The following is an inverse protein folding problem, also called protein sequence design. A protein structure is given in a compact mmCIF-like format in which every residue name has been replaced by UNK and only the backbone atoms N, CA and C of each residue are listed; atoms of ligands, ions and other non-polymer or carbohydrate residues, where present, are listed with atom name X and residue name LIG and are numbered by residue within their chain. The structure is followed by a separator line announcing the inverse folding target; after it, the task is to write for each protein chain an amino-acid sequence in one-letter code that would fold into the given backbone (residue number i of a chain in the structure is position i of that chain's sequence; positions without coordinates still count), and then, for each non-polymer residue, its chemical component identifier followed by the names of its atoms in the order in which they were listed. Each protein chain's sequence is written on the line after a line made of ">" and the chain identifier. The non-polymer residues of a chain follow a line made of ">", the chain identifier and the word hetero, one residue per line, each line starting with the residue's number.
data_IF_782170366263
#
_entry.id   IF_782170366263
#
_cell.length_a   1.000
_cell.length_b   1.000
_cell.length_c   1.000
_cell.angle_alpha   90.00
_cell.angle_beta   90.00
_cell.angle_gamma   90.00
#
_symmetry.space_group_name_H-M   'P 1'
#
loop_
_entity.id
_entity.type
_entity.pdbx_description
1 polymer ?
#
# COMPACT_ATOMS: atom_id res chain seq x y z
N UNK A 1 10.87 -22.29 -24.64
CA UNK A 1 9.66 -22.77 -24.70
C UNK A 1 8.98 -24.12 -24.91
N UNK A 2 9.46 -25.09 -23.99
CA UNK A 2 8.71 -26.28 -24.00
C UNK A 2 7.83 -26.69 -22.45
N UNK A 3 7.72 -25.34 -21.59
CA UNK A 3 6.70 -25.35 -20.37
C UNK A 3 5.40 -24.85 -20.59
N UNK A 4 5.14 -24.48 -21.80
CA UNK A 4 3.72 -23.93 -21.94
C UNK A 4 2.64 -24.86 -22.45
N UNK A 5 2.77 -26.48 -22.44
CA UNK A 5 2.06 -27.43 -23.17
C UNK A 5 1.71 -28.25 -21.98
N UNK A 6 1.79 -27.87 -20.72
CA UNK A 6 1.67 -28.95 -19.56
C UNK A 6 0.27 -28.55 -18.65
N UNK A 7 -0.41 -27.76 -18.71
CA UNK A 7 -1.60 -26.89 -18.23
C UNK A 7 -2.82 -26.91 -19.16
N UNK A 8 -2.33 -27.35 -20.19
CA UNK A 8 -3.84 -27.12 -21.17
C UNK A 8 -4.22 -28.68 -21.71
N UNK A 9 -4.09 -29.80 -20.87
CA UNK A 9 -4.81 -31.08 -21.00
C UNK A 9 -5.31 -31.53 -19.68
N UNK A 10 -6.30 -31.44 -19.41
CA UNK A 10 -7.33 -32.31 -18.49
C UNK A 10 -9.13 -31.59 -18.09
N UNK A 11 -9.49 -32.80 -19.11
CA UNK A 11 -11.26 -32.16 -18.56
C UNK A 11 -11.76 -31.87 -20.16
N UNK A 12 -12.09 -32.58 -21.14
CA UNK A 12 -13.11 -32.69 -22.07
C UNK A 12 -14.59 -32.87 -21.27
N UNK A 13 -15.20 -31.64 -21.32
CA UNK A 13 -17.25 -31.95 -20.81
C UNK A 13 -17.40 -31.15 -21.89
N UNK A 14 -18.17 -31.65 -23.39
CA UNK A 14 -18.85 -31.71 -23.95
C UNK A 14 -20.20 -30.32 -23.71
N UNK A 15 -19.69 -29.28 -24.54
CA UNK A 15 -21.02 -27.85 -24.25
C UNK A 15 -22.45 -28.27 -24.95
N UNK A 16 -23.30 -28.48 -24.17
CA UNK A 16 -24.76 -28.82 -24.89
C UNK A 16 -25.23 -26.83 -25.03
N UNK A 17 -25.53 -26.47 -26.30
CA UNK A 17 -26.20 -25.18 -26.62
C UNK A 17 -27.20 -24.55 -26.11
N UNK A 18 -27.48 -23.76 -25.15
CA UNK A 18 -28.80 -23.24 -24.76
C UNK A 18 -29.45 -22.47 -26.04
N UNK A 19 -30.75 -23.03 -25.87
CA UNK A 19 -31.60 -22.51 -27.36
C UNK A 19 -32.71 -21.08 -26.66
N UNK A 20 -32.99 -20.46 -27.49
CA UNK A 20 -33.35 -18.65 -27.29
C UNK A 20 -34.84 -19.03 -26.81
N UNK A 21 -35.36 -18.18 -25.44
CA UNK A 21 -36.18 -17.50 -25.26
C UNK A 21 -36.61 -16.18 -24.71
N UNK A 22 -37.30 -15.96 -25.94
CA UNK A 22 -38.34 -14.58 -25.64
C UNK A 22 -37.82 -13.22 -24.74
N UNK A 23 -37.84 -12.12 -25.48
CA UNK A 23 -38.21 -10.72 -25.31
C UNK A 23 -39.41 -10.75 -24.72
N UNK A 24 -39.80 -10.24 -23.33
CA UNK A 24 -40.89 -9.79 -22.85
C UNK A 24 -40.57 -8.46 -22.19
N UNK A 25 -40.49 -7.43 -22.68
CA UNK A 25 -41.38 -6.04 -22.05
C UNK A 25 -42.10 -5.42 -20.74
N UNK A 26 -41.36 -5.12 -20.01
CA UNK A 26 -41.92 -4.10 -18.43
C UNK A 26 -41.31 -3.12 -18.27
N UNK A 27 -41.90 -2.49 -18.57
CA UNK A 27 -41.81 -0.73 -18.40
C UNK A 27 -42.52 -0.70 -17.02
N UNK A 28 -41.91 0.04 -15.62
CA UNK A 28 -42.26 -0.07 -14.43
C UNK A 28 -41.46 1.76 -14.02
N UNK A 29 -41.61 2.41 -14.44
CA UNK A 29 -40.61 4.17 -14.08
C UNK A 29 -41.52 4.00 -12.34
N UNK A 30 -40.78 4.22 -11.36
CA UNK A 30 -40.68 5.08 -10.53
C UNK A 30 -40.75 4.34 -9.25
N UNK A 31 -39.05 4.45 -8.24
CA UNK A 31 -38.62 4.54 -7.25
C UNK A 31 -37.82 4.79 -6.44
N UNK A 32 -36.80 5.91 -7.26
CA UNK A 32 -35.45 6.29 -5.88
C UNK A 32 -36.17 8.28 -5.93
N UNK A 33 -36.10 8.33 -4.63
CA UNK A 33 -36.12 9.60 -3.99
C UNK A 33 -35.19 10.08 -3.04
N UNK A 34 -33.52 10.18 -3.10
CA UNK A 34 -33.29 10.30 -1.58
C UNK A 34 -33.78 11.05 -0.51
N UNK A 35 -33.60 10.35 0.70
CA UNK A 35 -33.45 11.25 1.86
C UNK A 35 -32.54 12.05 1.88
N UNK A 36 -32.83 13.92 2.17
CA UNK A 36 -32.67 14.68 2.42
C UNK A 36 -33.23 14.70 3.92
N UNK A 37 -32.64 15.30 5.01
CA UNK A 37 -32.85 15.53 6.19
C UNK A 37 -31.91 16.73 6.97
N UNK A 38 -32.61 17.99 6.03
CA UNK A 38 -31.85 19.52 7.10
C UNK A 38 -33.01 19.46 8.17
N UNK A 39 -32.46 19.54 9.28
CA UNK A 39 -32.65 20.85 10.10
C UNK A 39 -33.90 21.80 10.13
N UNK A 40 -34.67 21.21 11.02
CA UNK A 40 -35.49 22.01 11.87
C UNK A 40 -35.71 21.92 13.45
N UNK A 41 -35.66 22.17 14.60
CA UNK A 41 -36.61 22.46 15.74
C UNK A 41 -35.92 23.19 16.81
N UNK A 42 -35.84 24.14 16.46
CA UNK A 42 -35.78 25.71 17.07
C UNK A 42 -37.19 25.74 17.61
N UNK A 43 -37.25 25.69 19.05
CA UNK A 43 -38.50 26.19 19.89
C UNK A 43 -39.21 25.52 20.68
N UNK A 44 -38.94 25.03 21.54
CA UNK A 44 -39.79 25.33 23.08
C UNK A 44 -39.01 25.08 24.36
N UNK A 45 -38.85 26.52 24.94
CA UNK A 45 -38.46 26.37 25.79
C UNK A 45 -39.71 26.44 27.01
N UNK A 46 -40.01 25.84 28.14
CA UNK A 46 -39.93 26.57 29.30
C UNK A 46 -39.76 25.46 30.48
N UNK A 47 -38.34 25.99 31.61
CA UNK A 47 -38.57 26.07 32.86
C UNK A 47 -37.99 24.32 33.28
N UNK A 48 -36.59 23.92 33.62
CA UNK A 48 -35.97 23.64 34.87
C UNK A 48 -34.90 24.51 35.53
N UNK A 49 -35.04 25.14 36.84
CA UNK A 49 -34.61 26.15 37.30
C UNK A 49 -33.21 25.27 38.04
N UNK A 50 -31.88 25.00 37.54
CA UNK A 50 -31.30 24.25 38.63
C UNK A 50 -29.46 24.64 38.28
N UNK A 51 -29.02 25.61 39.13
CA UNK A 51 -27.30 25.88 39.12
C UNK A 51 -26.68 26.50 37.91
N UNK A 52 -26.30 27.58 38.28
CA UNK A 52 -25.36 28.29 37.62
C UNK A 52 -24.05 27.48 37.35
N UNK A 53 -23.19 26.84 36.44
CA UNK A 53 -21.97 26.85 36.57
C UNK A 53 -21.16 27.90 36.32
N UNK A 54 -20.34 28.46 37.45
CA UNK A 54 -19.12 28.89 36.59
C UNK A 54 -18.49 28.06 35.59
N UNK A 55 -18.21 29.53 34.64
CA UNK A 55 -16.72 29.03 34.33
C UNK A 55 -16.05 28.50 35.32
N UNK A 56 -14.83 28.12 34.55
CA UNK A 56 -13.57 28.13 35.80
C UNK A 56 -12.83 29.06 35.36
N UNK A 57 -12.53 29.62 36.23
CA UNK A 57 -11.02 30.79 36.17
C UNK A 57 -10.02 30.15 35.41
N UNK A 58 -8.84 31.16 34.77
CA UNK A 58 -7.80 30.96 34.41
C UNK A 58 -7.19 30.11 35.28
N UNK A 59 -6.16 29.05 34.71
CA UNK A 59 -5.09 28.64 35.48
C UNK A 59 -4.44 28.40 34.09
N UNK A 60 -3.20 29.59 33.89
CA UNK A 60 -2.25 29.45 32.62
C UNK A 60 -1.40 28.11 33.23
N UNK A 61 -1.64 26.67 33.17
CA UNK A 61 -0.62 26.17 33.22
C UNK A 61 -0.90 24.51 32.76
N UNK A 62 -2.22 24.96 31.70
CA UNK A 62 -1.80 23.34 30.74
C UNK A 62 -0.74 23.38 30.41
N UNK A 63 0.59 22.40 31.08
CA UNK A 63 1.51 22.40 31.24
C UNK A 63 1.73 21.86 29.87
N UNK A 64 2.46 21.94 28.31
CA UNK A 64 2.59 21.63 27.28
C UNK A 64 2.96 19.99 27.04
N UNK A 65 2.64 19.61 26.38
CA UNK A 65 2.73 17.86 25.81
C UNK A 65 4.59 17.65 26.48
N UNK A 66 4.75 16.89 26.78
CA UNK A 66 6.45 16.61 27.46
C UNK A 66 6.88 16.01 26.00
N UNK A 67 7.80 16.91 25.35
CA UNK A 67 7.89 16.47 24.41
C UNK A 67 8.16 14.88 24.44
N UNK A 68 7.93 14.28 23.54
CA UNK A 68 8.55 13.14 22.91
C UNK A 68 10.13 12.60 23.47
N UNK A 69 10.57 11.22 23.87
CA UNK A 69 11.97 11.26 24.40
C UNK A 69 12.77 11.72 22.58
N UNK A 70 14.07 12.48 22.96
CA UNK A 70 13.87 13.29 22.02
C UNK A 70 14.82 12.70 20.30
N UNK A 71 14.47 11.21 20.53
CA UNK A 71 15.07 10.73 18.75
C UNK A 71 13.50 10.43 18.16
N UNK A 72 12.22 10.48 18.63
CA UNK A 72 10.70 9.85 18.11
C UNK A 72 10.75 11.03 17.41
N UNK A 73 10.48 11.40 15.50
CA UNK A 73 9.91 12.59 15.03
C UNK A 73 10.71 13.21 14.39
N UNK A 74 12.23 13.17 15.28
CA UNK A 74 12.89 14.02 14.41
C UNK A 74 14.15 13.69 13.33
N UNK A 75 13.01 12.86 12.34
CA UNK A 75 14.14 13.20 11.10
C UNK A 75 15.21 13.98 10.82
N UNK A 76 16.76 14.03 10.68
CA UNK A 76 17.25 15.01 9.60
C UNK A 76 16.94 14.72 8.27
N UNK A 77 16.06 16.15 8.56
CA UNK A 77 14.87 16.20 6.98
C UNK A 77 16.25 16.61 5.99
N UNK A 78 16.74 15.66 5.32
CA UNK A 78 17.99 15.69 4.30
C UNK A 78 17.33 16.83 3.08
N UNK A 79 17.32 17.81 3.28
CA UNK A 79 17.21 19.03 1.83
C UNK A 79 16.57 18.46 0.41
N UNK A 80 17.77 17.35 0.46
CA UNK A 80 17.81 16.42 -1.04
C UNK A 80 16.86 15.52 -1.06
N UNK A 81 16.21 15.38 0.21
CA UNK A 81 15.06 13.89 0.04
C UNK A 81 13.95 15.12 -0.57
N UNK A 82 14.26 16.74 -0.39
CA UNK A 82 12.90 17.28 -0.81
C UNK A 82 13.28 18.14 -1.86
N UNK A 83 14.39 17.50 -3.05
CA UNK A 83 14.95 18.19 -4.07
C UNK A 83 13.80 17.45 -5.10
N UNK A 84 12.43 18.58 -5.03
CA UNK A 84 11.61 18.44 -6.35
C UNK A 84 11.91 18.70 -7.80
N UNK A 85 13.22 19.23 -8.06
CA UNK A 85 13.91 19.80 -9.22
C UNK A 85 14.68 18.71 -9.33
N UNK A 86 15.75 17.96 -8.68
CA UNK A 86 16.09 17.22 -8.97
C UNK A 86 15.45 15.71 -9.19
N UNK A 87 14.28 15.37 -8.61
CA UNK A 87 13.43 14.15 -8.69
C UNK A 87 12.86 14.49 -10.01
N UNK A 88 12.29 16.02 -10.58
CA UNK A 88 11.65 15.92 -12.28
C UNK A 88 12.84 15.69 -12.82
N UNK A 89 14.15 16.39 -12.92
CA UNK A 89 14.75 15.81 -13.69
C UNK A 89 15.03 14.12 -13.98
N UNK A 90 14.96 13.24 -13.15
CA UNK A 90 15.16 11.89 -13.06
C UNK A 90 13.51 11.30 -13.60
N UNK A 91 12.51 12.01 -13.34
CA UNK A 91 11.35 11.12 -13.54
C UNK A 91 11.57 11.82 -15.64
N UNK A 92 11.70 12.95 -15.76
CA UNK A 92 11.38 13.31 -16.85
C UNK A 92 12.59 12.78 -17.57
N UNK A 93 13.76 11.99 -17.45
CA UNK A 93 14.90 11.23 -18.21
C UNK A 93 14.35 9.67 -18.22
N UNK A 94 13.54 9.25 -17.94
CA UNK A 94 13.48 8.28 -17.63
C UNK A 94 12.82 7.72 -19.13
N UNK A 95 13.39 6.69 -19.50
CA UNK A 95 12.84 5.57 -20.80
C UNK A 95 11.20 5.51 -20.83
N UNK A 96 10.79 5.82 -21.72
CA UNK A 96 9.23 5.89 -21.54
C UNK A 96 9.00 4.33 -22.52
N UNK A 97 9.48 3.83 -22.58
CA UNK A 97 9.91 1.92 -23.31
C UNK A 97 8.05 1.94 -23.78
N UNK A 98 7.66 1.68 -25.16
CA UNK A 98 6.54 0.85 -25.13
C UNK A 98 7.63 -0.60 -26.09
N UNK A 99 8.24 -1.08 -25.11
CA UNK A 99 8.61 -2.21 -25.54
C UNK A 99 8.16 -3.05 -24.61
N UNK A 100 8.58 -4.43 -24.43
CA UNK A 100 8.52 -5.84 -23.84
C UNK A 100 8.89 -5.57 -22.63
N UNK A 101 8.09 -5.59 -21.28
CA UNK A 101 8.81 -5.28 -20.27
C UNK A 101 8.85 -6.64 -19.10
N UNK A 102 8.44 -7.59 -19.85
CA UNK A 102 8.59 -9.26 -18.89
C UNK A 102 9.60 -9.65 -18.98
N UNK A 103 9.62 -10.29 -17.42
CA UNK A 103 11.14 -10.20 -16.87
C UNK A 103 10.69 -11.19 -15.60
N UNK A 104 11.72 -12.07 -15.09
CA UNK A 104 11.29 -12.70 -13.79
C UNK A 104 11.31 -11.96 -12.63
N UNK A 105 11.09 -11.89 -11.30
CA UNK A 105 11.10 -11.40 -10.09
C UNK A 105 12.55 -10.72 -9.60
N UNK A 106 13.44 -11.58 -10.21
CA UNK A 106 14.49 -12.04 -9.71
C UNK A 106 15.45 -10.71 -10.26
N UNK A 107 15.18 -10.61 -11.30
CA UNK A 107 15.57 -9.64 -12.25
C UNK A 107 15.03 -8.46 -11.83
N UNK A 108 13.86 -8.25 -12.09
CA UNK A 108 12.86 -7.15 -11.64
C UNK A 108 13.48 -6.02 -10.38
N UNK A 109 13.28 -7.30 -9.53
CA UNK A 109 14.43 -6.79 -7.58
C UNK A 109 15.74 -6.09 -7.77
N UNK A 110 16.14 -6.98 -8.73
CA UNK A 110 17.99 -6.44 -9.16
C UNK A 110 18.10 -5.20 -9.29
N UNK A 111 16.91 -4.44 -9.62
CA UNK A 111 17.33 -3.09 -10.19
C UNK A 111 16.99 -2.15 -8.47
N UNK A 112 16.55 -2.68 -7.63
CA UNK A 112 16.48 -2.01 -6.65
C UNK A 112 18.03 -2.03 -5.97
N UNK A 113 18.59 -0.78 -5.54
CA UNK A 113 19.99 -0.30 -5.02
C UNK A 113 20.15 -0.74 -3.61
N UNK A 114 20.95 -0.64 -2.56
CA UNK A 114 21.15 -0.10 -1.64
C UNK A 114 20.77 1.34 -1.22
N UNK A 115 20.47 1.69 -0.05
CA UNK A 115 19.73 3.14 -0.40
C UNK A 115 19.13 3.79 -0.32
N UNK A 116 18.40 2.48 -1.26
CA UNK A 116 16.49 3.69 -2.38
C UNK A 116 15.95 3.67 -1.69
N UNK A 117 14.57 4.91 -1.49
CA UNK A 117 13.65 4.62 -1.42
C UNK A 117 12.57 4.14 -1.94
N UNK A 118 12.15 3.12 -1.30
CA UNK A 118 11.30 1.86 -1.95
C UNK A 118 9.87 2.33 -1.55
N UNK A 119 8.93 2.45 -2.62
CA UNK A 119 7.41 2.70 -2.10
C UNK A 119 6.87 1.32 -2.53
N UNK A 120 5.88 0.76 -1.44
CA UNK A 120 5.40 -0.23 -1.92
C UNK A 120 3.40 -0.07 -2.19
N UNK A 121 3.10 -0.55 -3.27
CA UNK A 121 1.67 -0.69 -3.27
C UNK A 121 1.08 -0.99 -1.77
N UNK A 122 -0.37 -0.98 -2.34
CA UNK A 122 -1.42 -1.66 -1.82
C UNK A 122 -1.55 -1.14 -0.25
N UNK A 123 -2.34 -1.74 0.39
CA UNK A 123 -2.62 -1.40 1.94
C UNK A 123 -2.82 -2.38 2.64
N UNK A 124 -2.38 -2.48 3.95
CA UNK A 124 -2.81 -3.41 4.88
C UNK A 124 -1.82 -4.99 4.36
N UNK A 125 -2.86 -5.80 4.47
CA UNK A 125 -2.81 -7.04 3.68
C UNK A 125 -3.61 -7.04 2.47
N UNK A 126 -3.85 -5.85 1.66
CA UNK A 126 -4.48 -5.81 0.17
C UNK A 126 -3.58 -5.33 -0.48
N UNK A 127 -3.16 -6.50 -1.39
CA UNK A 127 -2.84 -6.27 -2.69
C UNK A 127 -0.86 -6.08 -2.27
N UNK A 128 -0.41 -6.95 -1.11
CA UNK A 128 0.86 -6.50 -1.11
C UNK A 128 1.65 -6.67 -2.11
N UNK A 129 2.68 -6.79 -2.88
CA UNK A 129 4.33 -6.78 -3.33
C UNK A 129 4.79 -7.79 -2.92
N UNK A 130 4.39 -8.86 -2.04
CA UNK A 130 5.17 -10.01 -1.63
C UNK A 130 6.04 -10.71 -2.07
N UNK A 131 5.41 -11.24 -3.04
CA UNK A 131 7.39 -11.68 -4.38
C UNK A 131 8.43 -10.58 -4.57
N UNK A 132 8.05 -9.40 -4.44
CA UNK A 132 9.29 -8.44 -5.14
C UNK A 132 9.91 -8.04 -3.54
N UNK A 133 8.96 -7.76 -2.33
CA UNK A 133 9.36 -7.58 -1.16
C UNK A 133 10.26 -8.92 -0.53
N UNK A 134 10.45 -10.25 -1.04
CA UNK A 134 10.93 -11.18 -0.46
C UNK A 134 12.33 -11.09 -0.99
N UNK A 135 11.80 -11.02 -2.30
CA UNK A 135 13.22 -11.18 -3.36
C UNK A 135 14.03 -9.95 -3.03
N UNK A 136 13.40 -8.67 -3.00
CA UNK A 136 14.55 -7.67 -1.85
C UNK A 136 15.41 -8.36 -0.74
N UNK A 137 14.87 -8.87 0.09
CA UNK A 137 15.55 -9.06 1.52
C UNK A 137 16.08 -10.20 0.54
N UNK A 138 15.87 -11.67 -0.30
CA UNK A 138 16.48 -12.79 -0.27
C UNK A 138 18.28 -12.04 -1.18
N UNK A 139 18.06 -11.32 -2.20
CA UNK A 139 19.16 -10.52 -2.68
C UNK A 139 19.85 -9.45 -1.23
N UNK A 140 19.17 -9.84 -0.18
CA UNK A 140 20.45 -8.56 0.54
C UNK A 140 20.92 -7.31 1.07
N UNK A 141 19.65 -6.44 -0.36
CA UNK A 141 19.32 -5.57 -0.11
C UNK A 141 19.25 -4.45 1.07
N UNK A 142 20.21 -3.65 1.93
CA UNK A 142 20.74 -2.77 2.85
C UNK A 142 19.91 -1.40 2.86
N UNK A 143 20.13 -0.64 3.88
CA UNK A 143 20.15 1.17 3.57
C UNK A 143 18.73 1.34 3.23
N UNK A 144 18.04 0.54 2.98
CA UNK A 144 16.65 1.62 2.71
C UNK A 144 15.77 2.34 3.08
N UNK A 145 15.15 2.92 2.66
CA UNK A 145 13.97 3.41 2.98
C UNK A 145 12.69 2.41 2.78
N UNK A 146 11.83 2.37 3.52
CA UNK A 146 10.75 1.96 3.67
C UNK A 146 8.94 2.54 3.54
N UNK A 147 8.43 2.69 2.37
CA UNK A 147 7.37 3.96 1.94
C UNK A 147 6.00 2.87 1.85
N UNK A 148 5.16 3.30 2.70
CA UNK A 148 3.67 2.71 2.66
C UNK A 148 2.67 2.89 3.55
N UNK A 149 2.00 2.84 2.56
CA UNK A 149 0.22 3.19 3.47
C UNK A 149 -0.42 2.21 4.60
N UNK A 150 -0.46 2.31 5.85
CA UNK A 150 -0.95 0.82 6.61
C UNK A 150 0.30 -0.12 6.30
N UNK A 151 1.37 -0.13 7.02
CA UNK A 151 2.46 -1.12 6.91
C UNK A 151 1.45 -2.80 7.37
N UNK A 152 1.91 -3.61 7.03
CA UNK A 152 2.04 -4.99 7.67
C UNK A 152 3.25 -5.82 7.50
N UNK A 153 2.91 -7.13 7.95
CA UNK A 153 4.23 -8.40 7.68
C UNK A 153 5.36 -7.74 7.21
N UNK A 154 5.32 -6.99 5.93
CA UNK A 154 6.48 -6.24 5.15
C UNK A 154 7.15 -5.20 6.01
N UNK A 155 6.90 -4.63 6.73
CA UNK A 155 7.92 -3.81 7.05
C UNK A 155 8.24 -4.13 8.79
N UNK A 156 8.27 -5.37 9.10
CA UNK A 156 8.72 -6.09 10.54
C UNK A 156 9.90 -6.90 9.64
N UNK A 157 9.32 -7.86 8.41
CA UNK A 157 10.72 -8.42 7.70
C UNK A 157 11.83 -7.64 7.13
N UNK A 158 11.47 -6.44 6.43
CA UNK A 158 12.35 -5.49 6.23
C UNK A 158 13.25 -5.20 7.60
N UNK A 159 12.47 -4.42 9.02
CA UNK A 159 13.37 -4.20 10.13
C UNK A 159 14.31 -5.46 10.59
N UNK A 160 13.66 -6.41 10.59
CA UNK A 160 14.40 -7.69 11.24
C UNK A 160 15.30 -7.77 10.12
N UNK A 161 15.28 -7.97 9.18
CA UNK A 161 16.29 -9.03 7.83
C UNK A 161 17.52 -7.20 8.18
N UNK A 162 17.63 -6.46 9.09
CA UNK A 162 18.43 -5.43 8.91
C UNK A 162 18.33 -4.40 7.44
N UNK A 163 17.11 -4.45 6.72
CA UNK A 163 17.02 -4.26 5.03
C UNK A 163 16.94 -2.39 5.38
N UNK A 164 16.37 -2.12 5.78
CA UNK A 164 15.67 -0.62 6.20
C UNK A 164 16.43 0.20 7.46
N UNK A 165 16.55 1.24 7.80
CA UNK A 165 17.19 2.40 8.24
C UNK A 165 16.12 3.09 9.03
N UNK A 166 14.69 3.25 7.74
CA UNK A 166 13.77 4.33 7.58
C UNK A 166 12.18 3.32 7.13
N UNK A 167 11.82 3.73 8.16
CA UNK A 167 10.01 3.49 7.84
C UNK A 167 9.28 4.98 7.23
N UNK A 168 8.26 4.93 6.60
CA UNK A 168 7.52 6.04 6.39
C UNK A 168 6.41 5.25 6.30
N UNK A 169 4.85 6.03 7.46
CA UNK A 169 4.09 4.68 7.18
C UNK A 169 2.51 5.61 7.83
N UNK A 170 1.55 5.37 7.88
CA UNK A 170 0.44 5.80 8.69
C UNK A 170 0.27 5.39 9.60
N UNK A 171 0.35 4.08 10.08
CA UNK A 171 0.31 2.84 10.87
C UNK A 171 0.75 1.32 10.93
N UNK A 172 0.83 0.53 11.44
CA UNK A 172 1.81 -0.37 11.23
C UNK A 172 1.50 -1.28 12.29
N UNK A 173 0.68 -2.62 11.53
CA UNK A 173 0.30 -3.60 12.37
C UNK A 173 0.13 -4.75 11.35
N UNK A 174 -0.25 -6.01 11.81
CA UNK A 174 -0.77 -7.24 10.85
C UNK A 174 -2.02 -6.89 10.39
N UNK A 175 -2.64 -6.55 11.24
CA UNK A 175 -4.37 -6.46 11.56
C UNK A 175 -4.56 -5.95 12.85
N UNK A 176 -6.16 -5.23 12.61
CA UNK A 176 -6.80 -5.36 13.66
C UNK A 176 -6.74 -5.96 14.96
N UNK A 177 -7.31 -7.27 14.90
CA UNK A 177 -7.01 -8.35 15.81
C UNK A 177 -5.48 -8.59 16.46
N UNK A 178 -4.83 -8.13 16.10
CA UNK A 178 -3.25 -8.65 16.51
C UNK A 178 -2.57 -7.55 17.42
N UNK A 179 -3.27 -6.11 17.16
CA UNK A 179 -3.01 -5.03 18.34
C UNK A 179 -1.73 -4.12 16.96
N UNK A 180 -0.86 -3.46 17.67
CA UNK A 180 0.47 -2.75 17.04
C UNK A 180 1.19 -3.59 17.56
N UNK A 181 1.84 -3.72 16.08
CA UNK A 181 3.26 -4.39 15.85
C UNK A 181 4.13 -4.09 16.63
N UNK A 182 4.63 -5.71 17.76
CA UNK A 182 5.47 -5.42 18.76
C UNK A 182 7.06 -5.07 18.06
N UNK A 183 6.97 -6.04 17.08
CA UNK A 183 8.53 -5.76 16.70
C UNK A 183 8.76 -4.25 16.00
N UNK A 184 7.52 -3.56 15.46
CA UNK A 184 7.76 -2.00 15.17
C UNK A 184 8.35 -1.54 16.38
N UNK A 185 7.61 -1.46 17.75
CA UNK A 185 7.52 -1.07 18.64
C UNK A 185 9.28 -1.34 18.98
N UNK A 186 9.74 -2.47 18.82
CA UNK A 186 11.17 -2.76 19.70
C UNK A 186 12.32 -2.45 19.11
N UNK A 187 12.14 -1.87 17.59
CA UNK A 187 12.82 -1.14 16.92
C UNK A 187 13.02 -0.64 16.62
N UNK A 188 11.80 0.56 16.65
CA UNK A 188 11.89 1.98 16.60
C UNK A 188 12.07 2.59 18.09
N UNK A 189 11.44 2.02 18.93
CA UNK A 189 11.67 2.36 20.68
C UNK A 189 13.12 2.14 21.15
N UNK A 190 13.81 1.33 20.15
CA UNK A 190 15.64 0.87 20.59
C UNK A 190 16.06 1.75 19.68
N UNK A 191 15.48 2.69 19.00
CA UNK A 191 16.21 3.66 18.10
C UNK A 191 17.28 2.93 16.90
N UNK A 192 16.92 1.48 16.42
CA UNK A 192 17.43 1.33 15.06
C UNK A 192 16.43 1.28 13.76
N UNK A 193 15.15 1.05 13.69
CA UNK A 193 14.98 2.17 12.67
C UNK A 193 13.98 3.03 13.14
N UNK A 194 14.08 4.36 11.84
CA UNK A 194 13.75 5.65 12.27
C UNK A 194 12.50 5.42 11.45
N UNK A 195 11.03 6.07 12.50
CA UNK A 195 10.04 5.74 11.74
C UNK A 195 9.16 7.42 11.70
N UNK A 196 8.93 7.81 10.85
CA UNK A 196 8.47 8.64 10.13
C UNK A 196 7.02 8.35 9.88
N UNK A 197 6.26 9.13 10.48
CA UNK A 197 5.09 9.31 10.62
C UNK A 197 3.99 10.06 10.10
N UNK A 198 3.00 10.03 9.20
CA UNK A 198 1.82 10.74 8.59
C UNK A 198 0.70 10.33 8.78
N UNK A 199 -0.36 11.22 8.80
CA UNK A 199 -1.85 11.02 8.61
C UNK A 199 -1.89 9.98 7.03
N UNK A 200 -2.50 9.25 7.42
CA UNK A 200 -3.29 8.29 5.84
C UNK A 200 -3.14 8.81 4.58
N UNK A 201 -3.78 10.22 4.62
CA UNK A 201 -4.33 11.11 3.74
C UNK A 201 -3.06 11.87 2.98
N UNK A 202 -2.29 12.22 4.35
CA UNK A 202 -1.17 13.55 4.09
C UNK A 202 0.05 12.43 3.24
N UNK A 203 -0.07 11.44 3.48
CA UNK A 203 1.01 10.48 2.83
C UNK A 203 0.72 10.24 1.58
N UNK A 204 -0.86 10.01 1.22
CA UNK A 204 -1.45 9.97 0.25
C UNK A 204 -0.90 10.94 -0.93
N UNK A 205 -1.14 12.55 -0.25
CA UNK A 205 -1.14 13.72 -0.68
C UNK A 205 0.44 13.79 -1.14
N UNK A 206 1.51 13.33 -0.46
CA UNK A 206 2.92 13.43 -0.88
C UNK A 206 3.04 12.63 -1.87
N UNK A 207 2.87 11.35 -2.75
CA UNK A 207 2.69 10.94 -3.79
C UNK A 207 1.77 11.63 -4.98
N UNK A 208 0.29 12.00 -4.53
CA UNK A 208 -0.07 13.02 -5.34
C UNK A 208 0.67 14.69 -5.75
N UNK A 209 1.70 14.94 -4.47
CA UNK A 209 2.09 15.97 -4.95
C UNK A 209 3.21 15.22 -6.00
N UNK A 210 4.16 14.33 -6.10
CA UNK A 210 5.08 13.77 -6.88
C UNK A 210 4.72 13.24 -8.21
N UNK A 211 3.45 13.21 -8.57
CA UNK A 211 2.50 12.76 -9.41
C UNK A 211 1.93 14.18 -10.20
N UNK A 212 1.70 14.89 -9.68
CA UNK A 212 1.24 16.12 -10.22
C UNK A 212 2.82 17.06 -10.72
N UNK A 213 3.87 16.37 -10.50
CA UNK A 213 5.12 17.63 -10.27
C UNK A 213 5.03 18.91 -9.89
N UNK A 214 4.45 18.72 -8.52
CA UNK A 214 4.26 20.13 -7.92
C UNK A 214 5.34 19.72 -6.46
N UNK A 215 6.17 20.75 -5.97
CA UNK A 215 6.92 20.64 -4.69
C UNK A 215 6.40 20.31 -3.20
N UNK A 216 5.00 20.82 -3.15
CA UNK A 216 4.20 20.35 -2.26
C UNK A 216 2.33 20.68 -2.52
N UNK A 217 1.59 19.74 -1.65
CA UNK A 217 0.12 20.08 -1.85
C UNK A 217 -0.30 20.91 -0.46
N UNK A 218 -0.98 21.60 -0.65
CA UNK A 218 -1.94 22.38 0.24
C UNK A 218 -2.61 21.47 1.35
N UNK A 219 -3.32 21.73 2.51
CA UNK A 219 -3.90 20.73 3.56
C UNK A 219 -4.83 21.08 4.31
N UNK A 220 -5.82 20.39 5.09
CA UNK A 220 -6.09 20.53 6.54
C UNK A 220 -5.60 19.68 7.42
N UNK A 221 -5.40 18.60 6.79
CA UNK A 221 -4.61 17.12 7.12
C UNK A 221 -3.40 17.42 8.27
N UNK A 222 -3.31 16.79 9.52
CA UNK A 222 -2.62 16.89 10.15
C UNK A 222 -2.66 18.14 11.05
N UNK A 223 -3.25 19.03 10.71
CA UNK A 223 -3.10 20.34 11.56
C UNK A 223 -3.28 20.31 12.64
N UNK A 224 -3.05 20.72 14.28
CA UNK A 224 -4.02 20.22 15.46
C UNK A 224 -3.62 18.80 16.15
N UNK A 225 -2.75 18.31 15.01
CA UNK A 225 -2.01 17.14 15.82
C UNK A 225 -0.57 16.74 16.03
N UNK A 226 -0.36 16.19 16.40
CA UNK A 226 1.30 15.91 17.25
C UNK A 226 1.91 15.05 16.27
N UNK A 227 1.39 14.95 15.17
CA UNK A 227 1.88 14.31 13.98
C UNK A 227 2.80 15.69 13.26
N UNK A 228 2.42 16.75 13.53
CA UNK A 228 3.17 17.97 12.37
C UNK A 228 4.28 17.98 12.27
N UNK A 229 4.79 18.10 13.76
CA UNK A 229 6.51 17.92 13.87
C UNK A 229 7.49 16.81 13.77
N UNK A 230 6.17 15.74 14.07
CA UNK A 230 7.08 14.13 12.93
C UNK A 230 7.55 14.09 11.46
N UNK A 231 6.78 14.53 10.66
CA UNK A 231 7.17 14.40 9.72
C UNK A 231 7.96 15.69 8.70
N UNK A 232 8.10 16.18 9.60
CA UNK A 232 8.59 17.81 9.48
C UNK A 232 8.18 18.67 8.09
N UNK A 233 6.74 18.29 8.40
CA UNK A 233 5.28 18.97 7.82
C UNK A 233 5.67 20.90 8.41
N UNK A 234 5.39 21.66 6.79
CA UNK A 234 5.37 22.95 7.13
C UNK A 234 4.32 23.71 6.98
N UNK A 235 3.97 24.60 7.20
CA UNK A 235 2.57 25.31 7.19
C UNK A 235 2.75 26.90 5.74
N UNK A 236 1.58 26.99 5.21
CA UNK A 236 1.51 27.78 4.07
C UNK A 236 0.31 29.10 4.49
N UNK A 237 0.22 30.33 4.29
CA UNK A 237 -0.89 31.10 3.83
C UNK A 237 -1.82 30.71 2.80
N UNK A 238 -2.92 30.97 2.94
CA UNK A 238 -3.77 30.48 1.50
C UNK A 238 -3.33 32.12 1.53
N UNK A 239 -3.06 32.54 -0.28
CA UNK A 239 -2.95 33.66 -0.54
C UNK A 239 -4.95 34.65 -0.83
N UNK A 240 -6.13 33.39 -1.02
CA UNK A 240 -7.10 34.27 -1.50
C UNK A 240 -7.94 34.14 0.31
N UNK A 241 -7.86 33.79 1.07
CA UNK A 241 -8.14 33.80 2.47
C UNK A 241 -7.42 34.23 3.66
N UNK A 242 -6.77 33.96 2.95
CA UNK A 242 -5.65 34.38 4.75
C UNK A 242 -5.75 33.04 5.66
N UNK A 243 -6.20 32.18 5.41
CA UNK A 243 -6.01 30.62 6.46
C UNK A 243 -4.70 29.88 6.13
N UNK A 244 -4.18 29.71 7.34
CA UNK A 244 -3.29 28.91 7.70
C UNK A 244 -3.25 27.93 7.12
N UNK A 245 -2.73 26.78 6.12
CA UNK A 245 -2.69 25.39 5.47
C UNK A 245 -1.50 24.48 5.95
N UNK A 246 -1.71 23.42 6.12
CA UNK A 246 -0.35 22.38 5.70
C UNK A 246 0.18 22.26 4.69
N UNK A 247 1.61 22.24 4.79
CA UNK A 247 2.45 22.19 3.30
C UNK A 247 3.02 21.01 3.12
N UNK A 248 1.99 19.90 2.61
CA UNK A 248 2.69 18.50 2.32
C UNK A 248 3.38 18.16 1.13
N UNK A 249 4.84 17.84 1.78
CA UNK A 249 6.04 17.58 0.42
C UNK A 249 5.59 16.71 0.15
N UNK A 250 6.18 17.10 -1.95
CA UNK A 250 6.06 15.77 -2.26
C UNK A 250 7.26 14.76 -1.89
N UNK A 251 7.00 13.27 -2.36
CA UNK A 251 7.57 11.83 -2.12
C UNK A 251 8.15 11.52 -3.40
N UNK A 252 9.13 11.55 -3.86
CA UNK A 252 9.54 11.13 -4.93
C UNK A 252 10.59 9.00 -4.14
N UNK A 253 9.72 8.39 -4.51
CA UNK A 253 10.52 7.14 -4.20
C UNK A 253 11.11 6.94 -5.61
N UNK A 254 12.61 6.11 -4.96
CA UNK A 254 13.71 5.44 -6.09
C UNK A 254 12.73 3.97 -6.95
N UNK A 255 12.33 3.53 -6.41
CA UNK A 255 11.22 2.02 -6.73
C UNK A 255 10.27 2.22 -6.23
N UNK A 256 9.36 2.26 -7.22
CA UNK A 256 7.88 1.31 -6.70
C UNK A 256 7.72 -0.24 -6.48
N UNK A 257 7.26 -0.74 -6.14
CA UNK A 257 6.67 -2.38 -6.12
C UNK A 257 5.51 -2.49 -6.09
N UNK A 258 4.83 -2.56 -6.59
CA UNK A 258 3.93 -2.74 -7.32
C UNK A 258 2.77 -4.15 -7.34
N UNK A 259 1.90 -4.17 -6.94
CA UNK A 259 1.10 -6.04 -7.35
C UNK A 259 -0.50 -5.89 -8.30
N UNK A 260 -0.54 -6.55 -9.46
CA UNK A 260 -2.03 -5.90 -9.53
C UNK A 260 -2.18 -7.47 -10.38
N UNK A 261 -3.95 -7.39 -10.71
CA UNK A 261 -4.40 -8.48 -11.23
C UNK A 261 -4.22 -9.07 -12.48
N UNK A 262 -3.91 -8.16 -13.41
CA UNK A 262 -3.51 -8.14 -14.90
C UNK A 262 -2.95 -7.16 -15.67
N UNK A 263 -1.69 -7.36 -16.30
CA UNK A 263 -1.05 -6.62 -17.29
C UNK A 263 -1.01 -7.07 -19.01
N UNK A 264 -0.88 -5.93 -19.84
CA UNK A 264 -0.30 -7.06 -20.76
C UNK A 264 1.63 -6.51 -20.56
N UNK A 265 2.38 -7.59 -21.98
CA UNK A 265 3.30 -7.39 -21.88
C UNK A 265 3.88 -5.72 -22.03
N UNK A 266 3.72 -4.83 -22.19
CA UNK A 266 3.73 -3.49 -22.79
C UNK A 266 3.81 -2.97 -21.06
N UNK A 267 3.42 -3.31 -20.16
CA UNK A 267 3.23 -3.00 -19.03
C UNK A 267 1.83 -1.89 -18.46
N UNK A 268 0.81 -2.19 -19.27
CA UNK A 268 -0.70 -1.71 -18.66
C UNK A 268 -1.14 -2.33 -17.61
N UNK A 269 -1.45 -2.08 -17.13
CA UNK A 269 -2.09 -2.51 -16.00
C UNK A 269 -3.36 -2.43 -15.32
N UNK A 270 -4.47 -3.19 -15.10
CA UNK A 270 -5.62 -3.16 -15.03
C UNK A 270 -5.80 -3.39 -13.03
N UNK A 271 -6.37 -2.92 -12.23
CA UNK A 271 -6.82 -3.38 -11.34
C UNK A 271 -8.29 -3.88 -10.57
N UNK A 272 -8.76 -4.96 -10.48
CA UNK A 272 -9.84 -4.90 -9.41
C UNK A 272 -9.82 -4.08 -8.12
N UNK A 273 -11.11 -3.78 -7.98
CA UNK A 273 -11.65 -3.51 -6.27
C UNK A 273 -10.92 -1.82 -6.48
N UNK A 274 -10.34 -1.88 -4.67
CA UNK A 274 -9.78 -0.59 -4.67
C UNK A 274 -8.30 -0.37 -4.81
N UNK A 275 -8.23 1.01 -5.70
CA UNK A 275 -6.49 0.78 -6.58
C UNK A 275 -5.83 1.79 -5.34
N UNK A 276 -5.98 1.69 -3.93
CA UNK A 276 -5.42 2.54 -2.96
C UNK A 276 -4.58 3.56 -3.94
N UNK A 277 -3.12 3.73 -3.27
CA UNK A 277 -2.08 4.84 -3.84
C UNK A 277 -1.41 4.87 -5.18
N UNK A 278 -1.50 3.22 -5.82
CA UNK A 278 -0.69 2.74 -6.49
C UNK A 278 -0.67 3.42 -7.98
N UNK A 279 -1.71 4.14 -8.42
CA UNK A 279 -1.52 4.93 -9.46
C UNK A 279 -1.07 6.50 -9.12
N UNK A 280 -0.39 7.05 -7.96
CA UNK A 280 0.02 7.94 -7.51
C UNK A 280 1.92 7.55 -7.07
N UNK A 281 1.86 6.49 -6.54
CA UNK A 281 3.14 5.77 -6.41
C UNK A 281 4.14 5.61 -7.75
N UNK A 282 3.02 4.99 -8.58
CA UNK A 282 3.53 4.47 -10.20
C UNK A 282 3.98 6.10 -10.92
N UNK A 283 3.43 7.05 -10.76
CA UNK A 283 3.31 8.20 -11.59
C UNK A 283 4.60 9.29 -10.44
N UNK A 284 5.15 8.63 -9.63
CA UNK A 284 5.84 9.26 -8.74
C UNK A 284 7.44 8.63 -8.55
N UNK A 285 7.71 7.49 -8.52
CA UNK A 285 8.43 6.83 -8.62
C UNK A 285 9.22 6.74 -9.66
N UNK A 286 10.93 6.81 -9.48
CA UNK A 286 11.67 6.51 -10.87
C UNK A 286 12.00 5.60 -11.20
N UNK A 287 11.68 3.79 -10.56
CA UNK A 287 11.96 2.87 -11.13
C UNK A 287 10.86 2.20 -10.61
N UNK A 288 9.86 1.30 -11.55
CA UNK A 288 8.04 0.84 -11.41
C UNK A 288 8.36 -0.48 -11.81
N UNK A 289 8.19 -1.28 -10.70
CA UNK A 289 8.55 -2.97 -10.54
C UNK A 289 7.17 -3.24 -10.38
N UNK A 290 6.38 -4.21 -11.10
CA UNK A 290 5.23 -4.84 -11.24
C UNK A 290 5.18 -6.22 -11.44
N UNK A 291 4.40 -7.03 -10.16
CA UNK A 291 3.89 -8.36 -10.35
C UNK A 291 2.93 -8.57 -10.97
N UNK A 292 2.23 -9.59 -11.79
CA UNK A 292 0.87 -9.45 -12.27
C UNK A 292 0.65 -11.19 -11.97
N UNK A 293 -0.99 -11.09 -11.41
CA UNK A 293 -1.59 -12.56 -11.18
C UNK A 293 -1.90 -12.75 -12.56
N UNK A 294 -2.02 -11.92 -13.36
CA UNK A 294 -2.05 -12.70 -15.28
C UNK A 294 -1.27 -11.72 -16.24
N UNK A 295 -1.03 -12.59 -17.33
CA UNK A 295 -0.47 -11.58 -18.15
C UNK A 295 -1.62 -11.66 -19.70
N UNK A 296 -2.40 -10.81 -19.50
CA UNK A 296 -3.16 -10.87 -20.97
C UNK A 296 -2.96 -10.03 -22.40
N UNK A 297 -3.24 -10.72 -23.35
CA UNK A 297 -2.87 -10.25 -24.73
C UNK A 297 -3.02 -8.48 -24.76
N UNK A 298 -2.71 -7.65 -25.63
CA UNK A 298 -2.59 -6.03 -25.35
C UNK A 298 -4.34 -5.79 -25.93
N UNK A 299 -5.11 -6.69 -26.88
CA UNK A 299 -6.24 -6.22 -26.91
C UNK A 299 -7.53 -6.50 -26.03
N UNK A 300 -7.27 -6.88 -25.12
CA UNK A 300 -7.92 -7.34 -23.93
C UNK A 300 -7.56 -6.17 -23.04
N UNK A 301 -6.83 -5.39 -22.74
CA UNK A 301 -6.76 -4.19 -22.13
C UNK A 301 -7.50 -2.84 -23.21
N UNK A 302 -7.18 -3.10 -24.53
CA UNK A 302 -7.62 -2.30 -25.42
C UNK A 302 -9.34 -2.17 -25.24
N UNK A 303 -9.83 -3.37 -24.69
CA UNK A 303 -11.50 -3.62 -24.55
C UNK A 303 -12.08 -2.87 -24.06
N UNK A 304 -10.74 -2.49 -22.75
CA UNK A 304 -11.32 -2.01 -21.40
C UNK A 304 -10.40 -0.71 -20.73
N UNK A 305 -9.87 0.09 -21.86
CA UNK A 305 -8.98 0.64 -21.65
C UNK A 305 -9.01 2.04 -20.51
N UNK A 306 -10.24 2.25 -20.01
CA UNK A 306 -10.53 3.22 -18.84
C UNK A 306 -10.37 2.18 -17.50
N UNK A 307 -9.98 1.06 -17.21
CA UNK A 307 -9.76 0.12 -16.50
C UNK A 307 -8.12 -0.09 -16.29
N UNK A 308 -7.36 1.13 -17.11
CA UNK A 308 -5.89 0.64 -16.89
C UNK A 308 -5.21 2.01 -15.89
N UNK A 309 -5.15 1.52 -14.65
CA UNK A 309 -4.77 2.10 -13.35
C UNK A 309 -3.25 3.04 -13.85
N UNK A 310 -2.32 2.05 -14.36
CA UNK A 310 -0.95 2.06 -14.35
C UNK A 310 -0.68 1.97 -15.76
N UNK A 311 -0.38 3.21 -16.25
CA UNK A 311 -0.32 3.02 -18.27
C UNK A 311 1.15 2.22 -18.24
N UNK A 312 1.73 1.95 -19.32
CA UNK A 312 2.79 0.61 -19.27
C UNK A 312 4.11 2.00 -19.42
N UNK A 313 3.94 2.81 -20.25
CA UNK A 313 5.06 3.84 -20.53
C UNK A 313 5.75 4.28 -18.91
N UNK A 314 5.16 3.81 -17.52
CA UNK A 314 5.82 4.21 -16.07
C UNK A 314 6.41 2.87 -16.01
N UNK A 315 5.72 1.47 -16.35
CA UNK A 315 6.30 0.19 -15.77
C UNK A 315 7.70 -0.12 -16.50
N UNK A 316 8.40 -0.45 -15.47
CA UNK A 316 10.48 -0.78 -16.20
C UNK A 316 10.34 -2.34 -16.28
N UNK A 317 9.53 -2.85 -15.09
CA UNK A 317 10.21 -4.18 -15.49
C UNK A 317 8.51 -5.26 -14.86
N UNK A 318 8.35 -6.08 -15.55
CA UNK A 318 6.74 -6.66 -15.29
C UNK A 318 7.14 -8.80 -14.91
N UNK A 319 6.63 -8.90 -13.83
CA UNK A 319 6.59 -10.49 -13.76
C UNK A 319 5.68 -10.80 -13.24
N UNK A 320 5.12 -12.07 -14.46
CA UNK A 320 3.79 -13.17 -13.81
C UNK A 320 4.29 -13.90 -12.53
N UNK A 321 3.69 -13.43 -11.76
CA UNK A 321 3.42 -14.11 -10.36
C UNK A 321 2.07 -14.04 -9.95
N UNK A 322 1.45 -15.39 -9.88
CA UNK A 322 0.23 -15.91 -9.55
C UNK A 322 0.22 -15.71 -8.11
N UNK A 323 -0.49 -15.71 -7.09
CA UNK A 323 -0.66 -15.83 -5.56
C UNK A 323 0.28 -14.76 -5.12
N UNK A 324 1.28 -13.60 -6.38
CA UNK A 324 2.14 -12.61 -5.90
C UNK A 324 1.84 -11.98 -4.77
N UNK A 325 0.96 -11.53 -3.94
CA UNK A 325 0.83 -11.15 -2.58
C UNK A 325 0.67 -12.36 -1.54
N UNK A 326 0.44 -13.33 -1.65
CA UNK A 326 0.35 -14.29 -0.91
C UNK A 326 0.93 -14.50 0.26
N UNK A 327 0.81 -13.92 1.69
CA UNK A 327 0.08 -14.79 2.55
C UNK A 327 -1.34 -13.35 2.51
N UNK A 328 -0.89 -12.17 2.19
CA UNK A 328 -1.90 -11.07 1.97
C UNK A 328 -2.43 -11.47 0.78
N UNK A 329 -4.16 -10.92 0.53
CA UNK A 329 -5.13 -10.74 0.22
C UNK A 329 -4.72 -10.17 -1.49
N UNK A 330 -5.60 -10.86 -2.86
CA UNK A 330 -5.79 -9.99 -3.67
C UNK A 330 -7.33 -10.35 -4.24
N UNK A 331 -7.72 -9.32 -4.26
CA UNK A 331 -9.13 -8.77 -4.07
C UNK A 331 -9.74 -9.82 -5.42
N UNK A 332 -11.06 -10.79 -5.42
CA UNK A 332 -11.52 -11.61 -6.19
C UNK A 332 -10.96 -12.82 -6.23
N UNK A 333 -9.60 -12.64 -6.25
CA UNK A 333 -8.59 -13.68 -6.52
C UNK A 333 -8.09 -14.68 -5.29
N UNK A 334 -7.83 -14.10 -4.03
CA UNK A 334 -8.09 -15.10 -3.27
C UNK A 334 -7.47 -14.61 -1.67
N UNK A 335 -8.02 -14.83 -0.82
CA UNK A 335 -8.14 -14.15 0.31
C UNK A 335 -6.92 -13.89 1.59
N UNK A 336 -6.88 -13.32 2.57
CA UNK A 336 -5.61 -12.97 3.07
C UNK A 336 -5.43 -14.65 3.75
N UNK A 337 -4.28 -15.13 4.16
CA UNK A 337 -4.66 -16.76 5.48
C UNK A 337 -4.24 -15.61 6.76
N UNK A 338 -5.31 -15.74 7.64
CA UNK A 338 -5.70 -15.22 8.67
C UNK A 338 -4.86 -16.11 9.86
N UNK A 339 -4.91 -17.42 9.12
CA UNK A 339 -4.53 -18.80 10.00
C UNK A 339 -3.19 -18.63 9.88
N UNK A 340 -2.33 -18.30 8.67
CA UNK A 340 -0.54 -18.00 8.83
C UNK A 340 -0.39 -16.92 9.63
N UNK A 341 -0.78 -15.85 9.87
CA UNK A 341 -0.71 -14.33 10.56
C UNK A 341 -1.08 -14.66 12.27
N UNK A 342 -2.47 -15.64 12.54
CA UNK A 342 -2.35 -15.98 13.77
C UNK A 342 -1.69 -16.46 14.23
N UNK A 343 -0.96 -17.75 13.45
CA UNK A 343 0.76 -18.58 14.21
C UNK A 343 1.97 -17.43 14.32
N UNK A 344 1.84 -16.62 13.04
CA UNK A 344 3.11 -15.72 13.23
C UNK A 344 3.39 -14.39 14.32
N UNK A 345 1.88 -14.18 14.34
CA UNK A 345 1.76 -13.69 15.64
C UNK A 345 2.18 -13.67 17.09
N UNK A 346 1.79 -15.10 17.07
CA UNK A 346 1.54 -15.65 18.11
C UNK A 346 3.44 -16.35 18.46
N UNK A 347 3.34 -16.53 17.40
CA UNK A 347 5.64 -16.67 17.58
C UNK A 347 5.94 -15.86 17.63
N UNK A 348 5.90 -14.60 17.59
CA UNK A 348 6.11 -13.49 18.05
C UNK A 348 5.93 -13.00 19.48
N UNK A 349 4.73 -13.24 19.80
CA UNK A 349 4.22 -13.30 21.31
C UNK A 349 5.21 -13.99 22.13
N UNK A 350 5.11 -15.25 21.66
CA UNK A 350 6.50 -15.87 22.73
C UNK A 350 7.57 -15.70 22.82
N UNK A 351 8.41 -15.00 21.28
CA UNK A 351 9.62 -15.35 21.40
C UNK A 351 10.35 -13.90 20.56
N UNK A 352 9.59 -13.00 20.73
CA UNK A 352 10.16 -11.34 20.13
C UNK A 352 10.46 -11.77 18.73
N UNK A 353 11.40 -10.81 18.12
CA UNK A 353 11.96 -10.55 16.95
C UNK A 353 13.08 -12.10 16.37
N UNK A 354 13.42 -12.95 17.29
CA UNK A 354 13.91 -14.11 16.96
C UNK A 354 13.00 -15.12 16.13
N UNK A 355 11.35 -14.92 16.22
CA UNK A 355 10.19 -15.35 15.72
C UNK A 355 10.38 -14.97 14.02
N UNK A 356 10.58 -13.81 14.01
CA UNK A 356 10.92 -12.85 12.65
C UNK A 356 12.02 -13.61 12.08
N UNK A 357 13.20 -13.82 12.29
CA UNK A 357 14.57 -14.73 12.31
C UNK A 357 14.00 -15.45 11.64
N UNK A 358 13.12 -16.93 11.98
CA UNK A 358 13.38 -17.87 11.81
C UNK A 358 12.37 -17.80 11.03
N UNK A 359 11.69 -17.05 11.00
CA UNK A 359 10.00 -16.74 9.63
C UNK A 359 11.14 -16.52 8.47
N UNK A 360 11.78 -15.59 8.33
CA UNK A 360 12.53 -14.80 7.01
C UNK A 360 13.62 -16.13 6.39
N UNK A 361 14.07 -17.17 8.02
CA UNK A 361 15.14 -18.22 7.19
C UNK A 361 14.19 -19.05 6.47
N UNK A 362 13.27 -19.23 6.75
CA UNK A 362 12.31 -20.98 6.95
C UNK A 362 11.05 -20.09 5.24
N UNK A 363 11.06 -19.01 5.16
CA UNK A 363 10.33 -18.30 4.11
C UNK A 363 10.45 -17.64 3.51
N UNK A 364 12.06 -16.98 3.45
CA UNK A 364 12.80 -16.00 2.54
C UNK A 364 13.40 -16.60 2.19
N UNK A 365 14.71 -17.18 2.80
CA UNK A 365 16.34 -17.41 2.76
C UNK A 365 16.07 -18.60 1.98
N UNK A 366 15.64 -19.90 2.86
CA UNK A 366 15.36 -21.19 2.35
C UNK A 366 15.39 -21.39 0.98
N UNK A 367 13.37 -21.16 0.48
CA UNK A 367 12.60 -21.32 -0.68
C UNK A 367 14.13 -20.15 -2.02
N UNK A 368 14.37 -21.24 -2.99
CA UNK A 368 15.16 -20.47 -4.08
C UNK A 368 14.51 -19.54 -5.05
N UNK A 369 13.24 -18.99 -5.15
CA UNK A 369 12.33 -18.03 -5.71
C UNK A 369 10.98 -18.70 -4.81
N UNK A 370 9.94 -17.60 -5.53
CA UNK A 370 8.45 -17.31 -5.34
C UNK A 370 7.71 -18.84 -4.97
N UNK A 371 7.75 -19.73 -6.11
CA UNK A 371 7.05 -20.65 -6.20
C UNK A 371 7.30 -21.40 -5.13
N UNK A 372 8.65 -21.76 -4.90
CA UNK A 372 9.53 -22.78 -3.71
C UNK A 372 8.30 -22.55 -2.50
N UNK A 373 8.73 -20.75 -2.53
CA UNK A 373 8.04 -20.57 -1.25
C UNK A 373 6.54 -21.03 -1.50
N UNK A 374 5.96 -20.78 -2.18
CA UNK A 374 4.20 -20.85 -2.23
C UNK A 374 3.95 -22.47 -2.44
N UNK A 375 4.61 -23.18 -2.47
CA UNK A 375 4.73 -25.05 -2.53
C UNK A 375 5.09 -25.36 -0.95
N UNK A 376 5.73 -24.45 -0.01
CA UNK A 376 5.73 -24.53 1.44
C UNK A 376 4.02 -24.56 2.34
N UNK A 377 3.26 -24.20 2.09
CA UNK A 377 1.63 -24.24 2.04
C UNK A 377 1.06 -24.82 1.24
N UNK A 378 1.50 -25.67 0.32
CA UNK A 378 0.73 -26.59 0.09
C UNK A 378 -0.72 -26.21 -1.19
N UNK A 379 -0.83 -27.08 -2.00
CA UNK A 379 -1.89 -26.68 -3.22
C UNK A 379 -3.49 -26.80 -2.43
N UNK A 380 -3.83 -27.39 -1.36
CA UNK A 380 -4.84 -27.09 -0.52
C UNK A 380 -5.69 -25.96 0.08
N UNK A 381 -4.40 -25.05 0.57
CA UNK A 381 -4.36 -24.24 1.39
C UNK A 381 -4.55 -23.47 0.28
N UNK A 382 -4.00 -22.85 -0.45
CA UNK A 382 -3.96 -21.94 -1.91
C UNK A 382 -5.27 -21.95 -2.57
N UNK A 383 -5.60 -23.07 -3.05
CA UNK A 383 -7.38 -23.44 -3.07
C UNK A 383 -7.97 -22.76 -2.34
N UNK A 384 -8.17 -23.15 -1.30
CA UNK A 384 -8.82 -22.64 0.16
C UNK A 384 -8.92 -21.18 -0.15
N UNK A 385 -7.99 -20.48 0.00
CA UNK A 385 -7.87 -19.04 0.26
C UNK A 385 -8.64 -18.62 -0.96
N UNK A 386 -8.17 -19.26 -2.63
CA UNK A 386 -9.06 -18.88 -3.77
C UNK A 386 -10.52 -19.09 -3.64
N UNK A 387 -10.73 -20.05 -3.07
CA UNK A 387 -12.51 -20.35 -2.85
C UNK A 387 -12.85 -19.10 -1.71
N UNK A 388 -12.23 -18.98 -0.81
CA UNK A 388 -12.95 -17.98 -0.09
C UNK A 388 -13.00 -16.74 -0.75
N UNK A 389 -12.17 -16.36 -0.99
CA UNK A 389 -12.24 -15.12 -2.02
C UNK A 389 -13.57 -14.81 -2.82
N UNK A 390 -13.94 -15.70 -3.71
CA UNK A 390 -15.07 -15.93 -4.38
C UNK A 390 -16.19 -16.00 -3.84
N UNK A 391 -16.31 -16.58 -2.35
CA UNK A 391 -17.65 -16.35 -1.55
C UNK A 391 -17.48 -14.88 -1.43
N UNK A 392 -16.85 -14.18 -1.33
CA UNK A 392 -16.81 -12.51 -0.79
C UNK A 392 -17.25 -11.48 -1.50
N UNK A 393 -17.23 -11.95 -3.34
CA UNK A 393 -16.95 -11.16 -4.80
C UNK A 393 -18.34 -11.95 -5.07
#
# INVERSE_FOLDING_TARGET
>A
MRHLHRVQRGGGVEARAPSPRALGDRDDGQRHRPALLHDTALRRGQARRGARARAPDGSQDAGLPRPLPGALGNPRVKPAAHDFVAARRRLEAKAKSAGDKLTTVEDAAARVQDGDVIAAGGCLFSRTPMALVREVLRQRRHGLTLVRNLMCTEGEFMMVAGAVERVITAWMSIGLPWGVSKIMREYVESAKVTLEEWSHLALGLRFRAAAMGVPFLPTLTMLGSDLVPVGGMKTVQDPFTGQVLGAVPALFPDVALLHVHRADRFGNCQIDGYPHMDADISRAATTVLVTAEEIVPEEEIRRHPDRTIIPGFLVDALALVPFGSFPHECYGLYEADYDHFEGYTAAINAQGSRAVTDYLDRYVYAPANFVDYLDLFGPDRLRRQHALARELT
#
